data_IF_324473608510
#
_entry.id   IF_324473608510
#
_cell.length_a   1.000
_cell.length_b   1.000
_cell.length_c   1.000
_cell.angle_alpha   90.00
_cell.angle_beta   90.00
_cell.angle_gamma   90.00
#
_symmetry.space_group_name_H-M   'P 1'
#
loop_
_entity.id
_entity.type
_entity.pdbx_description
1 polymer ?
#
# COMPACT_ATOMS: atom_id res chain seq x y z
N UNK A 1 -5.54 -11.93 8.66
CA UNK A 1 -5.15 -11.70 10.24
C UNK A 1 -4.00 -10.74 10.57
N UNK A 2 -3.28 -10.51 9.59
CA UNK A 2 -2.19 -9.40 9.68
C UNK A 2 -2.40 -8.17 9.91
N UNK A 3 -3.81 -7.56 9.51
CA UNK A 3 -3.16 -6.10 9.76
C UNK A 3 -4.29 -5.53 10.94
N UNK A 4 -4.57 -5.54 11.53
CA UNK A 4 -5.01 -5.84 13.10
C UNK A 4 -3.47 -6.20 13.84
N UNK A 5 -2.69 -6.83 13.92
CA UNK A 5 -1.49 -7.42 14.51
C UNK A 5 -0.51 -6.18 14.22
N UNK A 6 -0.52 -5.63 13.02
CA UNK A 6 0.31 -4.71 12.56
C UNK A 6 -0.15 -3.04 13.27
N UNK A 7 -1.72 -2.86 12.98
CA UNK A 7 -1.74 -1.96 14.33
C UNK A 7 -2.02 -1.92 15.24
N UNK A 8 -1.69 -3.63 16.22
CA UNK A 8 -0.93 -3.61 17.23
C UNK A 8 0.13 -3.14 17.55
N UNK A 9 1.19 -3.66 16.65
CA UNK A 9 2.50 -3.97 17.11
C UNK A 9 2.72 -2.49 16.52
N UNK A 10 2.38 -1.23 15.81
CA UNK A 10 2.77 -0.38 16.03
C UNK A 10 2.12 0.50 17.31
N UNK A 11 1.03 0.66 17.69
CA UNK A 11 0.74 0.97 18.59
C UNK A 11 1.48 0.74 20.06
N UNK A 12 2.32 -0.15 20.08
CA UNK A 12 3.01 -1.14 21.14
C UNK A 12 4.95 -1.03 20.60
N UNK A 13 4.78 -0.66 19.81
CA UNK A 13 6.43 0.01 19.36
C UNK A 13 7.34 -1.53 18.89
N UNK A 14 6.26 -2.72 19.03
CA UNK A 14 6.97 -3.90 18.45
C UNK A 14 7.50 -3.96 17.10
N UNK A 15 8.68 -2.75 16.84
CA UNK A 15 9.33 -2.86 15.52
C UNK A 15 9.43 -4.13 15.11
N UNK A 16 9.93 -5.18 15.60
CA UNK A 16 10.78 -6.64 15.54
C UNK A 16 9.13 -7.52 14.73
N UNK A 17 7.80 -7.58 15.60
CA UNK A 17 6.38 -7.63 14.90
C UNK A 17 6.06 -6.64 14.17
N UNK A 18 5.85 -5.39 13.72
CA UNK A 18 5.79 -4.75 13.18
C UNK A 18 6.44 -5.07 11.23
N UNK A 19 7.43 -5.97 11.79
CA UNK A 19 8.38 -5.65 10.19
C UNK A 19 7.90 -6.96 9.66
N UNK A 20 7.45 -8.41 10.57
CA UNK A 20 7.29 -9.56 10.22
C UNK A 20 6.06 -9.36 10.08
N UNK A 21 5.14 -8.35 10.49
CA UNK A 21 3.73 -8.48 9.80
C UNK A 21 3.96 -7.68 8.85
N UNK A 22 4.77 -6.46 8.12
CA UNK A 22 5.44 -6.26 6.97
C UNK A 22 5.58 -7.10 5.56
N UNK A 23 5.87 -8.18 5.87
CA UNK A 23 6.51 -8.78 5.32
C UNK A 23 5.31 -10.08 4.88
N UNK A 24 4.81 -10.11 5.64
CA UNK A 24 3.44 -11.59 5.12
C UNK A 24 2.46 -10.41 4.57
N UNK A 25 2.12 -9.40 5.07
CA UNK A 25 1.56 -8.15 4.02
C UNK A 25 1.76 -8.49 2.84
N UNK A 26 3.30 -8.19 2.56
CA UNK A 26 3.89 -7.76 1.36
C UNK A 26 3.65 -8.84 0.25
N UNK A 27 3.87 -10.33 1.29
CA UNK A 27 3.56 -11.99 0.67
C UNK A 27 2.33 -12.35 -0.20
N UNK A 28 1.24 -11.65 0.77
CA UNK A 28 -0.08 -12.25 0.26
C UNK A 28 -0.52 -10.14 -0.96
N UNK A 29 0.27 -9.68 -1.00
CA UNK A 29 -0.16 -8.43 -1.73
C UNK A 29 -0.50 -8.79 -3.38
N UNK A 30 -1.71 -7.97 -3.85
CA UNK A 30 -2.23 -8.41 -5.36
C UNK A 30 -3.21 -7.20 -5.43
N UNK A 31 -3.23 -7.51 -6.92
CA UNK A 31 -4.48 -5.84 -7.44
C UNK A 31 -5.16 -5.60 -6.26
N UNK A 32 -6.01 -6.32 -5.63
CA UNK A 32 -7.30 -6.12 -4.68
C UNK A 32 -6.87 -5.60 -3.54
N UNK A 33 -5.58 -6.17 -3.00
CA UNK A 33 -5.29 -6.27 -2.00
C UNK A 33 -4.07 -4.33 -1.40
N UNK A 34 -3.46 -4.64 -2.46
CA UNK A 34 -2.38 -3.01 -2.59
C UNK A 34 -3.50 -1.80 -2.09
N UNK A 35 -4.37 -1.69 -3.06
CA UNK A 35 -4.79 -0.17 -2.18
C UNK A 35 -4.99 -0.34 -0.87
N UNK A 36 -5.42 -1.54 0.41
CA UNK A 36 -5.65 -1.68 1.02
C UNK A 36 -4.61 -1.64 2.59
N UNK A 37 -3.60 -1.97 1.62
CA UNK A 37 -1.63 -2.57 1.55
C UNK A 37 -1.25 -1.13 2.15
N UNK A 38 -1.32 -0.08 1.15
CA UNK A 38 -0.84 1.15 0.76
C UNK A 38 -1.21 2.28 2.27
N UNK A 39 -2.74 1.96 1.85
CA UNK A 39 -3.30 2.99 3.54
C UNK A 39 -3.02 2.41 4.23
N UNK A 40 -2.77 1.50 4.68
CA UNK A 40 -2.00 0.57 6.13
C UNK A 40 -0.66 0.87 6.46
N UNK A 41 -0.20 1.26 5.18
CA UNK A 41 1.76 1.61 5.32
C UNK A 41 1.21 3.13 5.86
N UNK A 42 0.96 3.92 5.02
CA UNK A 42 0.56 5.48 5.35
C UNK A 42 0.43 5.61 6.97
N UNK A 43 -1.01 5.05 7.24
CA UNK A 43 -1.30 5.28 8.48
C UNK A 43 -0.59 4.76 9.57
N UNK A 44 0.57 3.83 9.29
CA UNK A 44 1.04 3.20 10.57
C UNK A 44 2.61 3.59 10.25
N UNK A 45 3.41 4.43 9.25
CA UNK A 45 4.53 4.92 8.82
C UNK A 45 5.61 2.78 8.31
N UNK A 46 5.00 2.57 7.83
CA UNK A 46 5.12 1.24 7.50
C UNK A 46 6.26 1.05 6.05
N UNK A 47 7.27 1.13 6.70
CA UNK A 47 8.36 1.52 5.26
C UNK A 47 8.21 0.91 4.45
N UNK A 48 8.61 -0.88 5.00
CA UNK A 48 8.75 -2.09 4.33
C UNK A 48 7.60 -2.02 3.05
N UNK A 49 6.57 -2.59 3.64
CA UNK A 49 5.44 -2.37 3.35
C UNK A 49 4.70 -0.98 2.06
N UNK A 50 4.91 0.26 2.39
CA UNK A 50 5.25 1.37 1.35
C UNK A 50 6.28 1.17 0.30
N UNK A 51 6.93 0.77 0.28
CA UNK A 51 8.22 0.25 -0.63
C UNK A 51 7.77 -0.68 -1.46
N UNK A 52 7.08 -2.00 -1.00
CA UNK A 52 7.08 -3.20 -1.80
C UNK A 52 5.26 -2.61 -2.44
N UNK A 53 4.42 -1.57 -1.34
CA UNK A 53 3.61 -1.67 -2.89
C UNK A 53 4.03 -0.51 -3.88
N UNK A 54 4.64 0.17 -4.04
CA UNK A 54 5.14 1.12 -4.60
C UNK A 54 5.87 0.38 -6.11
N UNK A 55 6.37 -0.39 -5.35
CA UNK A 55 7.26 -1.07 -6.30
C UNK A 55 6.36 -2.57 -7.22
N UNK A 56 5.41 -2.77 -6.57
CA UNK A 56 4.04 -3.44 -7.22
C UNK A 56 3.33 -2.45 -8.24
N UNK A 57 2.78 -1.15 -7.63
CA UNK A 57 2.52 -0.21 -8.87
C UNK A 57 3.30 0.46 -9.72
N UNK A 58 4.86 0.34 -9.65
CA UNK A 58 5.71 0.79 -10.87
C UNK A 58 5.36 0.15 -11.98
N UNK A 59 4.71 -0.76 -12.20
CA UNK A 59 4.56 -1.45 -13.28
C UNK A 59 3.13 -1.32 -13.38
N UNK A 60 2.61 -0.80 -14.76
CA UNK A 60 1.66 -0.35 -15.45
C UNK A 60 0.69 -0.83 -15.68
N UNK A 61 0.98 -2.40 -15.90
CA UNK A 61 -0.11 -3.57 -15.66
C UNK A 61 -0.50 -3.39 -14.52
N UNK A 62 -0.36 -3.62 -13.42
CA UNK A 62 -0.45 -3.73 -11.74
C UNK A 62 -1.45 -2.49 -11.74
N UNK A 63 -0.47 -1.40 -11.97
CA UNK A 63 -0.93 0.11 -11.50
C UNK A 63 -2.86 -0.03 -12.22
N UNK A 64 -2.61 0.18 -13.77
CA UNK A 64 -4.25 -0.35 -14.11
C UNK A 64 -5.11 -1.23 -13.99
N UNK A 65 -4.94 -2.28 -13.18
CA UNK A 65 -5.80 -3.36 -12.84
C UNK A 65 -6.37 -2.76 -11.71
N UNK A 66 -5.14 -2.53 -10.68
CA UNK A 66 -5.36 -1.33 -9.17
C UNK A 66 -6.65 -0.89 -9.43
N UNK A 67 -6.20 -0.01 -10.49
CA UNK A 67 -6.99 1.19 -10.38
C UNK A 67 -8.37 1.31 -11.17
N UNK A 68 -8.41 0.08 -11.57
CA UNK A 68 -9.56 -0.59 -12.25
C UNK A 68 -10.82 -1.35 -10.73
N UNK A 69 -10.06 -1.86 -10.13
CA UNK A 69 -10.64 -2.23 -8.65
C UNK A 69 -11.36 -1.22 -7.76
N UNK A 70 -12.68 -1.45 -7.49
CA UNK A 70 -13.94 -0.82 -6.71
C UNK A 70 -13.00 -0.42 -5.04
N UNK A 71 -11.87 -0.96 -4.47
CA UNK A 71 -10.97 -0.86 -3.80
C UNK A 71 -9.83 0.25 -3.78
N UNK A 72 -9.52 0.65 -4.74
CA UNK A 72 -8.68 1.60 -4.99
C UNK A 72 -9.89 2.39 -5.10
N UNK A 73 -10.53 2.79 -5.56
CA UNK A 73 -11.46 4.02 -6.18
C UNK A 73 -11.69 4.47 -4.79
N UNK A 74 -12.33 3.75 -3.84
CA UNK A 74 -12.90 3.68 -2.16
C UNK A 74 -11.61 4.55 -1.60
N UNK A 75 -9.94 3.65 -1.87
CA UNK A 75 -9.42 4.48 -1.00
C UNK A 75 -9.29 5.69 -1.41
N UNK A 76 -9.06 6.52 -2.93
CA UNK A 76 -9.10 7.06 -3.35
C UNK A 76 -10.13 8.38 -2.90
N UNK A 77 -11.31 7.66 -2.47
CA UNK A 77 -12.39 8.99 -1.65
C UNK A 77 -12.34 8.70 -0.35
N UNK A 78 -11.48 7.70 0.17
CA UNK A 78 -11.63 7.82 2.14
C UNK A 78 -10.41 8.52 2.27
N UNK A 79 -8.88 8.57 1.30
CA UNK A 79 -8.20 8.32 2.11
C UNK A 79 -7.24 10.12 1.60
N UNK A 80 -6.34 10.36 2.74
CA UNK A 80 -5.30 11.70 2.51
C UNK A 80 -4.98 12.12 1.41
N UNK A 81 -5.12 13.06 0.43
CA UNK A 81 -4.64 13.32 -0.63
C UNK A 81 -3.53 13.02 -0.88
N UNK A 82 -2.35 13.06 0.32
CA UNK A 82 -0.78 13.10 -0.23
C UNK A 82 -0.76 11.32 -0.60
N UNK A 83 -1.62 10.26 -0.41
CA UNK A 83 -1.82 8.69 -1.30
C UNK A 83 -1.78 9.07 -2.57
N UNK A 84 -3.21 10.22 -2.92
CA UNK A 84 -3.47 10.17 -4.32
C UNK A 84 -2.04 11.00 -5.18
N UNK A 85 -1.60 11.64 -4.62
CA UNK A 85 -0.58 12.39 -5.02
C UNK A 85 0.37 11.63 -5.66
N UNK A 86 0.84 10.40 -4.42
CA UNK A 86 1.85 9.50 -4.50
C UNK A 86 1.69 8.14 -6.42
N UNK A 87 0.61 8.48 -5.87
CA UNK A 87 -0.01 7.05 -6.73
C UNK A 87 0.13 8.23 -8.15
N UNK A 88 -0.44 9.12 -8.22
CA UNK A 88 -0.28 10.15 -9.68
C UNK A 88 0.76 10.28 -9.96
N UNK A 89 1.50 10.83 -9.65
CA UNK A 89 3.29 10.82 -9.93
C UNK A 89 3.47 9.33 -9.74
N UNK A 90 3.76 8.57 -10.07
CA UNK A 90 4.06 6.90 -10.23
C UNK A 90 3.49 6.94 -11.42
N UNK A 91 1.92 7.60 -11.63
CA UNK A 91 1.42 7.21 -13.15
C UNK A 91 1.56 7.94 -14.23
N UNK A 92 2.81 9.03 -14.10
CA UNK A 92 2.52 10.15 -14.67
C UNK A 92 4.39 9.23 -15.16
N UNK A 93 4.87 9.27 -14.40
CA UNK A 93 6.48 8.42 -14.83
C UNK A 93 6.53 7.07 -15.37
N UNK A 94 5.34 6.21 -14.79
CA UNK A 94 5.16 5.36 -16.09
C UNK A 94 4.67 5.43 -17.51
N UNK A 95 4.10 7.00 -17.69
CA UNK A 95 3.16 6.81 -18.95
C UNK A 95 4.36 8.04 -19.85
N UNK A 96 5.55 8.17 -18.96
CA UNK A 96 6.85 8.72 -19.43
C UNK A 96 7.90 8.28 -20.05
N UNK A 97 7.76 6.77 -19.74
CA UNK A 97 8.85 5.65 -20.11
C UNK A 97 8.45 5.06 -21.46
#
# INVERSE_FOLDING_TARGET
>A
MAKPLLVGADRYKLERLKLICEEELCRHMGVHSVAAMLALAEQHCCRVLKEACTRFLSEPGNLKAAMATRDFEQLKTGCHPALMELVMKQYIAATEA
#
